data_IF_518290533480
#
_entry.id   IF_518290533480
#
_cell.length_a   1.000
_cell.length_b   1.000
_cell.length_c   1.000
_cell.angle_alpha   90.00
_cell.angle_beta   90.00
_cell.angle_gamma   90.00
#
_symmetry.space_group_name_H-M   'P 1'
#
loop_
_entity.id
_entity.type
_entity.pdbx_description
1 polymer ?
#
# COMPACT_ATOMS: atom_id res chain seq x y z
N UNK A 1 -50.27 14.09 29.09
CA UNK A 1 -49.73 14.90 27.66
C UNK A 1 -48.37 13.83 27.52
N UNK A 2 -47.93 13.47 28.30
CA UNK A 2 -46.29 12.73 28.17
C UNK A 2 -45.99 11.53 27.72
N UNK A 3 -46.63 10.77 27.24
CA UNK A 3 -46.69 9.22 26.88
C UNK A 3 -46.52 9.14 25.39
N UNK A 4 -47.01 10.38 24.16
CA UNK A 4 -47.29 10.20 23.04
C UNK A 4 -45.45 10.83 22.77
N UNK A 5 -44.74 12.03 23.55
CA UNK A 5 -43.88 12.65 23.60
C UNK A 5 -42.49 11.91 23.76
N UNK A 6 -42.66 10.93 24.70
CA UNK A 6 -42.01 9.80 24.98
C UNK A 6 -41.77 8.73 23.78
N UNK A 7 -42.86 8.33 22.96
CA UNK A 7 -42.54 7.23 22.37
C UNK A 7 -42.18 8.12 21.21
N UNK A 8 -42.24 9.10 20.81
CA UNK A 8 -41.69 10.12 19.32
C UNK A 8 -40.43 10.05 19.59
N UNK A 9 -39.72 10.05 20.72
CA UNK A 9 -38.45 10.87 20.93
C UNK A 9 -37.30 9.31 21.12
N UNK A 10 -37.87 8.04 21.25
CA UNK A 10 -37.61 7.27 21.00
C UNK A 10 -37.31 6.28 19.97
N UNK A 11 -38.62 6.60 19.00
CA UNK A 11 -38.42 6.32 17.58
C UNK A 11 -37.31 7.14 16.69
N UNK A 12 -37.32 8.23 17.32
CA UNK A 12 -36.45 9.42 16.29
C UNK A 12 -35.30 8.59 17.23
N UNK A 13 -34.81 8.42 18.43
CA UNK A 13 -33.35 7.97 18.50
C UNK A 13 -32.83 6.28 18.10
N UNK A 14 -33.69 5.54 17.96
CA UNK A 14 -33.72 4.55 17.31
C UNK A 14 -32.99 4.90 15.55
N UNK A 15 -33.89 5.80 14.46
CA UNK A 15 -33.58 6.53 13.51
C UNK A 15 -32.20 6.14 13.34
N UNK A 16 -31.64 7.57 14.40
CA UNK A 16 -30.46 7.53 14.36
C UNK A 16 -29.39 6.87 14.32
N UNK A 17 -29.51 5.97 15.58
CA UNK A 17 -29.19 4.71 15.82
C UNK A 17 -28.34 3.47 14.37
N UNK A 18 -29.62 3.58 14.42
CA UNK A 18 -29.61 2.62 12.63
C UNK A 18 -28.52 3.53 11.22
N UNK A 19 -29.02 4.80 11.46
CA UNK A 19 -28.09 5.66 10.13
C UNK A 19 -26.62 5.86 10.61
N UNK A 20 -26.47 5.54 11.85
CA UNK A 20 -24.69 5.34 12.11
C UNK A 20 -24.44 4.09 12.34
N UNK A 21 -25.05 2.82 11.61
CA UNK A 21 -24.02 1.30 11.64
C UNK A 21 -23.61 1.10 10.38
N UNK A 22 -24.16 2.05 8.94
CA UNK A 22 -23.42 2.11 7.58
C UNK A 22 -22.50 2.20 7.60
N UNK A 23 -21.11 1.88 8.01
CA UNK A 23 -19.69 2.13 8.04
C UNK A 23 -18.54 1.17 8.49
N UNK A 24 -19.08 -0.30 8.59
CA UNK A 24 -18.46 -1.67 8.12
C UNK A 24 -18.70 -2.49 7.04
N UNK A 25 -17.92 -2.45 5.70
CA UNK A 25 -16.88 -3.16 5.23
C UNK A 25 -16.57 -2.81 3.49
N UNK A 26 -15.08 -2.43 3.79
CA UNK A 26 -14.40 -2.75 2.80
C UNK A 26 -14.45 -4.04 2.67
N UNK A 27 -15.24 -4.53 0.88
CA UNK A 27 -15.15 -5.99 0.62
C UNK A 27 -13.85 -5.91 0.11
N UNK A 28 -13.61 -6.81 0.78
CA UNK A 28 -12.25 -7.58 0.16
C UNK A 28 -13.10 -7.95 -1.16
N UNK A 29 -12.45 -7.03 -2.08
CA UNK A 29 -12.41 -8.14 -3.87
C UNK A 29 -11.02 -8.55 -3.57
N UNK A 30 -11.64 -9.56 -3.40
CA UNK A 30 -10.24 -10.59 -4.19
C UNK A 30 -9.94 -10.36 -5.35
N UNK A 31 -8.74 -9.07 -5.08
CA UNK A 31 -8.21 -8.96 -6.11
C UNK A 31 -7.16 -9.96 -6.43
N UNK A 32 -7.69 -10.79 -7.34
CA UNK A 32 -7.10 -11.38 -8.46
C UNK A 32 -5.64 -10.53 -9.10
N UNK A 33 -4.31 -10.71 -8.27
CA UNK A 33 -3.19 -10.27 -8.38
C UNK A 33 -1.96 -10.74 -9.10
N UNK A 34 -2.89 -11.06 -10.75
CA UNK A 34 -1.85 -11.71 -11.46
C UNK A 34 -0.34 -10.40 -11.38
N UNK A 35 0.34 -10.85 -11.08
CA UNK A 35 1.91 -10.58 -10.45
C UNK A 35 1.79 -10.16 -12.16
N UNK A 36 1.54 -8.93 -12.30
CA UNK A 36 2.66 -8.17 -13.35
C UNK A 36 4.37 -8.18 -12.99
N UNK A 37 4.43 -8.67 -14.14
CA UNK A 37 6.25 -8.82 -13.88
C UNK A 37 7.20 -7.46 -13.79
N UNK A 38 7.77 -7.36 -12.63
CA UNK A 38 7.98 -6.31 -12.66
C UNK A 38 8.85 -5.33 -13.78
N UNK A 39 8.35 -4.35 -14.43
CA UNK A 39 9.26 -4.02 -15.36
C UNK A 39 10.73 -2.47 -14.60
N UNK A 40 10.98 -3.09 -13.98
CA UNK A 40 12.26 -2.09 -13.14
C UNK A 40 13.24 -2.76 -14.08
N UNK A 41 14.52 -1.63 -14.91
CA UNK A 41 15.45 -1.84 -15.18
C UNK A 41 16.83 -1.53 -14.68
N UNK A 42 17.57 -2.12 -14.36
CA UNK A 42 19.04 -1.65 -13.56
C UNK A 42 20.06 -1.30 -14.88
N UNK A 43 20.30 -0.63 -14.51
CA UNK A 43 21.49 0.39 -15.45
C UNK A 43 22.92 0.67 -15.05
N UNK A 44 24.26 0.05 -14.72
CA UNK A 44 23.74 -1.21 -15.82
C UNK A 44 23.58 -2.61 -15.06
N UNK A 45 23.16 -3.61 -15.55
CA UNK A 45 22.93 -4.98 -15.31
C UNK A 45 23.63 -6.00 -13.96
N UNK A 46 25.28 -5.68 -14.46
CA UNK A 46 26.26 -6.34 -13.23
C UNK A 46 27.09 -5.04 -13.08
N UNK A 47 27.46 -4.95 -11.61
CA UNK A 47 28.32 -3.73 -11.17
C UNK A 47 29.56 -4.43 -10.89
N UNK A 48 30.78 -4.40 -10.84
CA UNK A 48 32.03 -4.59 -10.69
C UNK A 48 32.80 -3.55 -10.25
N UNK A 49 33.37 -3.66 -9.01
CA UNK A 49 33.93 -2.94 -7.58
C UNK A 49 35.09 -2.78 -8.57
N UNK A 50 36.17 -3.73 -9.19
CA UNK A 50 36.97 -4.49 -9.50
C UNK A 50 37.55 -4.52 -8.09
N UNK A 51 39.24 -4.42 -8.51
CA UNK A 51 39.90 -3.94 -7.09
C UNK A 51 40.18 -3.36 -6.05
N UNK A 52 39.42 -3.30 -4.77
CA UNK A 52 39.18 -2.70 -3.40
C UNK A 52 40.68 -3.24 -3.27
N UNK A 53 41.04 -2.04 -1.85
CA UNK A 53 42.09 -2.48 -0.73
C UNK A 53 41.73 -2.61 0.51
N UNK A 54 41.95 -3.44 1.54
CA UNK A 54 42.22 -3.49 2.25
C UNK A 54 41.94 -1.95 3.54
N UNK A 55 41.05 -1.82 3.74
CA UNK A 55 40.74 -0.14 4.30
C UNK A 55 40.21 0.73 3.79
N UNK A 56 40.00 0.45 2.18
CA UNK A 56 39.65 1.86 1.34
C UNK A 56 37.68 1.21 1.32
N UNK A 57 37.35 2.16 1.61
CA UNK A 57 35.88 2.64 0.99
C UNK A 57 35.62 2.32 -0.92
N UNK A 58 34.95 1.55 -1.16
CA UNK A 58 34.34 1.39 -2.12
C UNK A 58 32.77 1.69 -2.29
N UNK A 59 32.65 2.24 -2.92
CA UNK A 59 31.08 2.93 -3.51
C UNK A 59 30.41 3.37 -4.95
N UNK A 60 29.44 2.17 -5.77
CA UNK A 60 28.90 2.65 -6.97
C UNK A 60 27.55 2.64 -6.77
N UNK A 61 27.13 3.25 -7.52
CA UNK A 61 25.86 3.86 -8.20
C UNK A 61 25.07 3.35 -9.46
N UNK A 62 23.98 2.07 -8.84
CA UNK A 62 23.23 1.61 -9.96
C UNK A 62 22.38 2.71 -10.27
N UNK A 63 21.79 3.20 -10.99
CA UNK A 63 20.41 3.54 -11.97
C UNK A 63 19.25 2.64 -12.24
N UNK A 64 18.34 3.22 -11.57
CA UNK A 64 16.67 1.91 -11.29
C UNK A 64 15.88 2.64 -12.29
N UNK A 65 15.00 2.22 -13.26
CA UNK A 65 14.46 3.47 -13.78
C UNK A 65 13.01 2.22 -14.28
N UNK A 66 11.69 2.67 -13.49
CA UNK A 66 10.34 1.94 -13.67
C UNK A 66 10.22 2.37 -15.30
N UNK A 67 10.23 1.32 -15.99
CA UNK A 67 9.83 1.26 -17.74
C UNK A 67 8.55 0.12 -17.76
N UNK A 68 7.49 0.27 -16.80
CA UNK A 68 6.84 -0.28 -16.83
C UNK A 68 5.56 1.40 -16.55
N UNK A 69 4.02 0.66 -17.10
CA UNK A 69 3.04 1.64 -17.16
C UNK A 69 2.23 2.07 -15.51
N UNK A 70 2.60 0.95 -14.38
CA UNK A 70 2.25 1.32 -13.44
C UNK A 70 3.34 1.69 -12.23
N UNK A 71 2.80 2.29 -11.53
CA UNK A 71 3.39 2.91 -10.34
C UNK A 71 4.12 1.90 -9.22
N UNK A 72 5.48 1.45 -9.57
CA UNK A 72 6.21 0.35 -8.52
C UNK A 72 6.64 1.22 -7.48
N UNK A 73 6.58 0.23 -6.11
CA UNK A 73 7.42 0.51 -4.75
C UNK A 73 8.43 -0.40 -4.67
N UNK A 74 9.54 0.09 -4.65
CA UNK A 74 11.28 -0.32 -3.60
C UNK A 74 10.72 -0.72 -2.12
N UNK A 75 10.39 -2.03 -1.78
CA UNK A 75 10.04 -2.27 -0.49
C UNK A 75 11.13 -3.11 -0.11
N UNK A 76 11.97 -3.25 -0.39
CA UNK A 76 13.84 -4.05 -0.04
C UNK A 76 14.49 -3.93 -0.98
N UNK A 77 15.68 -4.64 -0.81
CA UNK A 77 17.12 -4.71 -1.15
C UNK A 77 17.55 -5.64 -0.34
N UNK A 78 17.73 -7.10 -1.13
CA UNK A 78 18.72 -7.81 -0.92
C UNK A 78 19.88 -8.37 -1.50
N UNK A 79 21.09 -8.89 -0.30
CA UNK A 79 22.42 -9.00 -1.11
C UNK A 79 22.38 -10.35 -0.71
N UNK A 80 23.30 -10.87 -1.60
CA UNK A 80 23.70 -12.67 -1.69
C UNK A 80 24.88 -12.70 -0.63
#
# INVERSE_FOLDING_TARGET
MSLSKRLLFFALLILVVAACTQAKQPGEMAMVIEATESALVFEPPHVDLGAVKEGEEAVVYLRVRNAGDTMQQIVDVQTS
#
